data_IF_435021043844
#
_entry.id   IF_435021043844
#
_cell.length_a   1.000
_cell.length_b   1.000
_cell.length_c   1.000
_cell.angle_alpha   90.00
_cell.angle_beta   90.00
_cell.angle_gamma   90.00
#
_symmetry.space_group_name_H-M   'P 1'
#
loop_
_entity.id
_entity.type
_entity.pdbx_description
1 polymer ?
#
# COMPACT_ATOMS: atom_id res chain seq x y z
N UNK A 1 21.19 -16.88 -8.28
CA UNK A 1 21.47 -16.48 -7.15
C UNK A 1 22.66 -15.29 -7.00
N UNK A 2 23.62 -14.79 -7.78
CA UNK A 2 24.45 -13.79 -7.59
C UNK A 2 23.66 -12.44 -8.69
N UNK A 3 23.32 -12.94 -9.64
CA UNK A 3 22.50 -11.80 -10.44
C UNK A 3 21.44 -11.17 -9.48
N UNK A 4 20.62 -12.33 -8.94
CA UNK A 4 19.09 -12.06 -8.32
C UNK A 4 19.52 -11.08 -6.92
N UNK A 5 20.36 -11.03 -6.11
CA UNK A 5 21.32 -10.60 -5.45
C UNK A 5 21.12 -9.01 -5.69
N UNK A 6 21.82 -9.26 -6.32
CA UNK A 6 22.50 -7.50 -7.29
C UNK A 6 21.43 -6.84 -7.65
N UNK A 7 20.29 -7.14 -8.50
CA UNK A 7 19.27 -7.13 -8.93
C UNK A 7 18.35 -6.44 -7.88
N UNK A 8 18.26 -7.18 -6.67
CA UNK A 8 17.52 -7.17 -5.14
C UNK A 8 18.19 -5.72 -4.84
N UNK A 9 19.42 -5.79 -4.35
CA UNK A 9 20.35 -4.69 -3.97
C UNK A 9 20.19 -3.32 -4.83
N UNK A 10 20.15 -3.64 -6.09
CA UNK A 10 19.82 -2.50 -6.59
C UNK A 10 18.59 -1.78 -6.69
N UNK A 11 18.07 -2.58 -6.65
CA UNK A 11 16.47 -2.02 -6.47
C UNK A 11 15.83 -1.45 -4.98
N UNK A 12 16.02 -1.99 -3.91
CA UNK A 12 15.99 -1.77 -2.40
C UNK A 12 17.18 -0.30 -2.25
N UNK A 13 18.33 -0.07 -2.97
CA UNK A 13 19.10 1.13 -2.87
C UNK A 13 18.42 2.27 -3.71
N UNK A 14 17.90 2.08 -4.68
CA UNK A 14 17.07 2.82 -5.50
C UNK A 14 15.52 3.57 -4.90
N UNK A 15 14.86 2.11 -4.10
CA UNK A 15 13.93 2.70 -3.21
C UNK A 15 14.73 3.88 -2.15
N UNK A 16 14.98 3.44 -1.62
CA UNK A 16 15.98 4.24 -0.05
C UNK A 16 16.40 5.70 -1.25
N UNK A 17 17.29 5.64 -1.90
CA UNK A 17 17.64 6.99 -2.34
C UNK A 17 16.46 7.52 -3.19
N UNK A 18 15.44 7.28 -3.46
CA UNK A 18 14.30 8.09 -3.73
C UNK A 18 13.96 8.73 -3.05
N UNK A 19 13.54 8.03 -1.58
CA UNK A 19 12.73 8.56 -0.32
C UNK A 19 13.61 9.46 0.44
N UNK A 20 14.91 9.25 0.53
CA UNK A 20 16.17 9.99 1.30
C UNK A 20 16.14 11.49 -0.06
N UNK A 21 15.62 11.32 -1.19
CA UNK A 21 16.22 12.01 -2.35
C UNK A 21 14.52 12.91 -2.18
N UNK A 22 13.53 12.75 -2.10
CA UNK A 22 12.60 13.59 -1.74
C UNK A 22 12.25 14.37 -0.65
N UNK A 23 12.59 13.37 0.57
CA UNK A 23 12.03 13.89 1.91
C UNK A 23 12.07 15.56 2.46
N UNK A 24 13.26 15.53 2.22
CA UNK A 24 13.82 17.22 2.07
C UNK A 24 13.11 18.06 1.19
N UNK A 25 11.89 17.35 0.86
CA UNK A 25 10.81 18.75 -0.23
C UNK A 25 9.90 18.42 0.31
N UNK A 26 9.17 17.29 1.27
CA UNK A 26 7.86 16.85 2.44
C UNK A 26 8.12 17.16 3.56
N UNK A 27 9.39 17.90 4.01
CA UNK A 27 9.22 17.95 5.54
C UNK A 27 8.47 19.30 6.04
N UNK A 28 8.68 20.51 5.19
CA UNK A 28 8.20 21.83 5.34
C UNK A 28 6.25 21.85 5.08
N UNK A 29 5.90 20.40 4.89
CA UNK A 29 4.20 21.04 4.60
C UNK A 29 3.53 20.12 4.51
N UNK A 30 2.70 20.03 5.89
CA UNK A 30 1.24 18.88 5.41
C UNK A 30 0.91 18.51 4.13
N UNK A 31 0.70 19.57 3.15
CA UNK A 31 0.05 19.52 2.19
C UNK A 31 1.07 18.83 0.99
N UNK A 32 2.23 18.87 1.00
CA UNK A 32 3.25 18.75 0.34
C UNK A 32 3.54 16.71 1.03
N UNK A 33 3.49 16.75 2.06
CA UNK A 33 3.33 15.55 2.98
C UNK A 33 2.14 14.52 2.01
N UNK A 34 1.08 14.85 2.65
CA UNK A 34 -0.16 14.44 1.90
C UNK A 34 -0.53 14.10 0.29
N UNK A 35 -0.53 15.16 0.12
CA UNK A 35 -1.02 15.56 -1.35
C UNK A 35 0.33 16.25 -2.19
N UNK A 36 1.49 15.72 -2.07
CA UNK A 36 2.28 16.74 -2.92
C UNK A 36 1.90 18.02 -3.34
N UNK A 37 1.44 18.89 -2.78
CA UNK A 37 0.96 19.96 -3.16
C UNK A 37 -0.18 20.14 -4.02
N UNK A 38 -0.78 19.03 -4.60
CA UNK A 38 -1.32 18.72 -5.75
C UNK A 38 -0.79 18.61 -7.58
N UNK A 39 0.05 18.55 -7.53
CA UNK A 39 0.97 18.76 -8.51
C UNK A 39 0.71 17.70 -9.04
N UNK A 40 1.14 15.77 -8.86
CA UNK A 40 1.33 15.05 -9.40
C UNK A 40 -0.19 14.77 -10.80
N UNK A 41 0.79 14.46 -11.83
CA UNK A 41 -0.46 14.52 -12.64
C UNK A 41 -0.96 13.11 -12.42
N UNK A 42 -2.09 12.80 -13.87
CA UNK A 42 -2.88 12.07 -14.07
C UNK A 42 -2.23 10.41 -13.92
N UNK A 43 -1.24 10.26 -14.92
CA UNK A 43 -0.15 9.18 -14.90
C UNK A 43 0.43 8.83 -13.83
N UNK A 44 1.37 9.63 -13.12
CA UNK A 44 2.00 9.23 -12.17
C UNK A 44 0.91 8.52 -11.08
N UNK A 45 -0.27 9.47 -11.09
CA UNK A 45 -1.50 9.19 -9.81
C UNK A 45 -2.00 7.71 -10.15
N UNK A 46 -2.59 7.37 -11.62
CA UNK A 46 -2.51 5.74 -11.77
C UNK A 46 -1.66 4.95 -11.58
N UNK A 47 -0.56 5.10 -11.65
CA UNK A 47 0.60 4.18 -11.88
C UNK A 47 0.64 4.05 -10.13
N UNK A 48 0.75 4.97 -9.13
CA UNK A 48 0.57 4.53 -7.40
C UNK A 48 -0.30 3.66 -7.07
N UNK A 49 -1.72 4.50 -7.51
CA UNK A 49 -2.85 3.71 -7.15
C UNK A 49 -2.79 2.32 -7.41
N UNK A 50 -2.13 1.66 -9.02
CA UNK A 50 -2.17 0.37 -9.72
C UNK A 50 -0.76 -0.22 -8.40
N UNK A 51 0.15 0.26 -8.16
CA UNK A 51 1.20 0.14 -6.93
C UNK A 51 0.52 -0.24 -5.72
N UNK A 52 -0.39 0.38 -5.52
CA UNK A 52 -0.77 0.34 -3.86
C UNK A 52 -2.06 -1.10 -4.05
N UNK A 53 -2.51 -1.01 -5.32
CA UNK A 53 -3.79 -2.24 -5.50
C UNK A 53 -2.86 -3.77 -5.72
N UNK A 54 -1.77 -3.47 -5.97
CA UNK A 54 -0.18 -4.42 -6.84
C UNK A 54 0.46 -4.99 -5.14
N UNK A 55 -0.62 -5.64 -4.24
CA UNK A 55 -0.22 -5.85 -3.36
C UNK A 55 0.46 -7.00 -2.67
N UNK A 56 0.99 -7.57 -1.42
CA UNK A 56 1.35 -9.38 -1.50
C UNK A 56 0.03 -10.18 -1.55
N UNK A 57 -0.81 -9.92 -0.88
CA UNK A 57 -2.36 -10.42 -1.03
C UNK A 57 -2.74 -10.71 -2.64
N UNK A 58 -2.53 -9.47 -3.23
CA UNK A 58 -2.77 -9.87 -4.91
C UNK A 58 -2.31 -10.21 -5.51
N UNK A 59 -0.82 -10.74 -5.21
CA UNK A 59 0.16 -11.51 -5.93
C UNK A 59 0.25 -12.62 -5.37
N UNK A 60 0.61 -12.95 -4.15
CA UNK A 60 1.09 -14.54 -3.00
C UNK A 60 -0.75 -15.00 -3.01
N UNK A 61 -1.33 -14.46 -2.26
CA UNK A 61 -2.61 -14.73 -1.73
C UNK A 61 -3.87 -15.26 -2.63
N UNK A 62 -3.57 -14.38 -3.70
CA UNK A 62 -4.29 -14.85 -5.10
C UNK A 62 -3.62 -15.79 -5.92
N UNK A 63 -2.52 -16.48 -6.22
CA UNK A 63 -1.66 -17.57 -6.75
C UNK A 63 -2.08 -18.76 -5.77
N UNK A 64 -2.11 -17.79 -4.28
CA UNK A 64 -2.16 -19.51 -3.41
C UNK A 64 -3.39 -19.85 -3.39
N UNK A 65 -4.46 -19.35 -3.30
CA UNK A 65 -6.16 -19.41 -3.55
C UNK A 65 -6.48 -20.00 -5.36
N UNK A 66 -5.49 -19.53 -6.66
CA UNK A 66 -5.64 -20.47 -7.61
C UNK A 66 -5.22 -21.62 -7.48
N UNK A 67 -4.16 -22.00 -6.53
CA UNK A 67 -3.55 -23.28 -6.48
C UNK A 67 -4.70 -24.28 -5.62
N UNK A 68 -5.33 -23.69 -4.79
CA UNK A 68 -5.94 -24.48 -4.21
C UNK A 68 -7.55 -24.47 -4.28
N UNK A 69 -7.84 -23.63 -5.64
CA UNK A 69 -9.49 -23.23 -5.64
C UNK A 69 -9.58 -23.62 -7.15
N UNK A 70 -8.91 -23.25 -8.19
CA UNK A 70 -8.76 -22.87 -9.29
C UNK A 70 -9.32 -21.69 -9.62
N UNK A 71 -9.08 -21.28 -10.94
CA UNK A 71 -9.40 -20.05 -12.06
C UNK A 71 -10.39 -19.57 -11.76
N UNK A 72 -12.03 -20.14 -11.58
CA UNK A 72 -12.83 -19.57 -10.97
C UNK A 72 -12.92 -18.90 -10.09
N UNK A 73 -12.47 -18.94 -8.95
CA UNK A 73 -12.37 -18.55 -7.65
C UNK A 73 -11.38 -17.36 -7.47
N UNK A 74 -9.95 -17.84 -8.43
CA UNK A 74 -9.41 -16.37 -8.59
C UNK A 74 -9.48 -15.38 -9.49
N UNK A 75 -10.61 -15.63 -10.57
CA UNK A 75 -10.98 -14.61 -11.58
C UNK A 75 -12.50 -14.08 -11.04
N UNK A 76 -12.99 -14.49 -10.09
CA UNK A 76 -13.90 -13.66 -9.66
C UNK A 76 -13.24 -12.92 -8.45
N UNK A 77 -12.36 -12.78 -7.52
CA UNK A 77 -11.60 -11.48 -6.88
C UNK A 77 -11.04 -11.05 -7.53
N UNK A 78 -10.20 -11.31 -8.38
CA UNK A 78 -9.76 -10.63 -9.42
C UNK A 78 -10.63 -9.31 -10.03
N UNK A 79 -11.52 -10.12 -11.11
CA UNK A 79 -12.79 -9.06 -11.85
C UNK A 79 -13.55 -8.16 -10.13
N UNK A 80 -13.51 -8.73 -9.28
CA UNK A 80 -14.06 -7.48 -8.05
C UNK A 80 -13.48 -6.65 -7.99
N UNK A 81 -11.88 -6.84 -7.87
CA UNK A 81 -11.42 -5.96 -7.41
C UNK A 81 -10.64 -4.70 -9.03
N UNK A 82 -11.04 -5.15 -9.95
CA UNK A 82 -10.43 -4.80 -11.11
C UNK A 82 -12.01 -3.58 -11.37
N UNK A 83 -13.32 -4.06 -11.26
CA UNK A 83 -14.58 -3.17 -11.36
C UNK A 83 -14.57 -2.63 -10.41
N UNK A 84 -14.36 -3.07 -9.06
CA UNK A 84 -15.06 -2.72 -7.92
C UNK A 84 -14.07 -1.51 -7.75
N UNK A 85 -13.31 -1.66 -7.84
CA UNK A 85 -12.38 -0.19 -6.81
C UNK A 85 -12.23 1.02 -7.56
N UNK A 86 -12.21 0.89 -9.37
CA UNK A 86 -12.79 1.80 -10.14
C UNK A 86 -14.24 2.72 -9.53
N UNK A 87 -14.70 1.82 -10.02
CA UNK A 87 -16.27 2.28 -9.29
C UNK A 87 -16.54 3.07 -7.79
N UNK A 88 -16.12 2.36 -6.68
CA UNK A 88 -15.96 2.71 -5.69
C UNK A 88 -15.19 4.62 -5.93
N UNK A 89 -13.77 4.42 -6.79
CA UNK A 89 -12.69 5.50 -6.38
C UNK A 89 -13.94 6.75 -7.13
N UNK A 90 -14.28 6.44 -8.15
CA UNK A 90 -15.56 7.30 -9.20
C UNK A 90 -16.56 7.99 -7.84
N UNK A 91 -17.31 6.70 -7.82
CA UNK A 91 -18.34 7.70 -6.69
C UNK A 91 -18.09 8.27 -5.00
N UNK A 92 -16.81 8.12 -4.60
CA UNK A 92 -16.12 8.68 -3.47
C UNK A 92 -14.71 9.79 -3.68
N UNK A 93 -14.25 9.63 -4.67
CA UNK A 93 -13.50 10.76 -5.20
C UNK A 93 -13.80 12.24 -5.23
N UNK A 94 -14.74 12.50 -5.74
CA UNK A 94 -15.26 13.75 -6.06
C UNK A 94 -15.60 14.33 -4.34
N UNK A 95 -16.67 13.71 -3.45
CA UNK A 95 -17.05 13.94 -2.30
C UNK A 95 -15.95 14.43 -1.10
N UNK A 96 -14.74 13.46 -1.19
CA UNK A 96 -13.51 13.51 -0.79
C UNK A 96 -12.73 14.54 -1.09
N UNK A 97 -12.14 14.94 -2.01
CA UNK A 97 -12.04 16.01 -3.16
C UNK A 97 -12.35 17.34 -2.70
N UNK A 98 -13.82 17.71 -2.92
CA UNK A 98 -14.68 19.09 -2.00
C UNK A 98 -14.14 19.26 -0.71
N UNK A 99 -14.24 17.87 0.19
CA UNK A 99 -14.23 17.98 1.63
C UNK A 99 -12.31 18.54 2.12
N UNK A 100 -11.63 18.44 1.12
CA UNK A 100 -10.27 19.41 0.98
C UNK A 100 -9.38 19.00 2.60
N UNK A 101 -9.55 18.13 3.30
CA UNK A 101 -8.53 17.43 4.25
C UNK A 101 -7.83 16.42 4.12
N UNK A 102 -7.38 15.84 5.04
CA UNK A 102 -6.37 14.60 4.28
C UNK A 102 -6.71 13.02 4.67
N UNK A 103 -7.38 13.24 5.51
CA UNK A 103 -8.38 11.53 6.05
C UNK A 103 -9.68 11.37 5.88
N UNK A 104 -9.80 10.29 5.42
CA UNK A 104 -11.09 9.67 5.86
C UNK A 104 -11.71 9.73 7.39
N UNK A 105 -11.06 9.25 8.61
CA UNK A 105 -11.57 9.53 9.60
C UNK A 105 -11.97 11.23 10.05
N UNK A 106 -11.17 12.32 9.08
CA UNK A 106 -11.72 13.81 9.43
C UNK A 106 -13.15 13.88 8.77
N UNK A 107 -13.10 13.13 7.24
CA UNK A 107 -14.60 13.42 6.71
C UNK A 107 -15.40 12.29 7.54
N UNK A 108 -15.11 11.29 7.88
CA UNK A 108 -16.41 10.79 8.81
C UNK A 108 -16.88 11.21 9.93
N UNK A 109 -15.79 11.97 10.66
CA UNK A 109 -16.13 12.91 11.76
C UNK A 109 -17.13 14.09 11.14
N UNK A 110 -16.45 14.67 10.28
CA UNK A 110 -16.94 15.98 9.63
C UNK A 110 -18.88 15.37 9.43
N UNK A 111 -19.06 13.90 8.55
CA UNK A 111 -20.06 13.64 7.81
C UNK A 111 -21.41 13.41 9.06
N UNK A 112 -20.47 12.81 10.15
CA UNK A 112 -21.18 12.02 11.07
C UNK A 112 -20.67 12.79 11.87
N UNK A 113 -21.16 13.68 13.05
CA UNK A 113 -20.86 14.65 14.15
C UNK A 113 -21.33 14.38 15.01
N UNK A 114 -21.26 12.61 15.76
CA UNK A 114 -21.19 11.91 16.73
C UNK A 114 -19.83 11.51 17.54
N UNK A 115 -19.91 11.64 18.70
CA UNK A 115 -18.29 11.53 19.72
C UNK A 115 -18.14 10.10 19.24
N UNK A 116 -18.97 9.40 19.12
CA UNK A 116 -18.88 7.48 18.75
C UNK A 116 -18.04 7.49 17.53
N UNK A 117 -18.50 8.19 16.38
CA UNK A 117 -17.95 8.31 15.34
C UNK A 117 -16.17 8.66 15.27
N UNK A 118 -16.15 9.65 15.88
CA UNK A 118 -14.47 9.93 15.79
C UNK A 118 -13.69 9.49 16.65
N UNK A 119 -13.93 8.68 17.44
CA UNK A 119 -13.61 7.39 18.16
C UNK A 119 -12.80 6.16 17.56
N UNK A 120 -14.61 5.80 17.58
CA UNK A 120 -14.28 4.39 16.97
C UNK A 120 -14.29 4.43 15.30
N UNK A 121 -13.70 5.22 14.37
CA UNK A 121 -13.59 4.89 12.96
C UNK A 121 -11.80 5.10 12.76
N UNK A 122 -11.00 5.63 13.77
CA UNK A 122 -9.54 5.54 13.57
C UNK A 122 -8.81 4.22 14.56
N UNK A 123 -9.74 4.18 15.09
CA UNK A 123 -9.36 2.66 16.02
C UNK A 123 -9.81 1.73 14.81
N UNK A 124 -10.59 1.75 13.67
CA UNK A 124 -11.03 0.64 13.26
C UNK A 124 -9.92 0.35 12.34
N UNK A 125 -9.54 1.70 12.08
CA UNK A 125 -8.94 1.90 10.60
C UNK A 125 -7.52 1.09 11.28
N UNK A 126 -6.84 1.85 12.21
CA UNK A 126 -5.39 1.09 12.54
C UNK A 126 -5.73 -0.33 12.89
N UNK A 127 -6.42 -1.23 13.41
CA UNK A 127 -6.62 -1.84 13.50
C UNK A 127 -6.64 -3.08 12.69
N UNK A 128 -7.26 -2.53 11.59
CA UNK A 128 -7.48 -2.67 10.12
C UNK A 128 -6.40 -2.62 9.43
N UNK A 129 -5.37 -2.05 9.38
CA UNK A 129 -4.24 -1.98 8.53
C UNK A 129 -3.30 -2.51 9.36
N UNK A 130 -3.03 -2.36 10.52
CA UNK A 130 -2.19 -3.29 10.96
C UNK A 130 -2.51 -4.97 11.08
N UNK A 131 -3.49 -5.55 10.66
CA UNK A 131 -3.39 -6.88 10.13
C UNK A 131 -3.68 -6.66 8.82
N UNK A 132 -3.90 -6.06 8.01
CA UNK A 132 -3.15 -6.15 6.71
C UNK A 132 -1.99 -6.01 6.42
N UNK A 133 -0.76 -5.09 7.19
CA UNK A 133 0.58 -4.88 6.94
C UNK A 133 0.62 -6.48 7.65
N UNK A 134 0.56 -7.08 8.69
CA UNK A 134 1.40 -8.43 8.68
C UNK A 134 0.87 -9.19 7.89
N UNK A 135 0.08 -9.08 7.18
CA UNK A 135 0.13 -10.00 5.46
C UNK A 135 1.01 -9.47 4.73
N UNK A 136 1.24 -8.09 4.43
CA UNK A 136 2.03 -8.14 3.62
C UNK A 136 3.81 -8.00 3.76
N UNK A 137 4.45 -7.84 5.37
CA UNK A 137 5.65 -8.26 6.05
C UNK A 137 5.77 -9.73 5.28
N UNK A 138 4.96 -10.90 5.68
CA UNK A 138 4.99 -11.77 5.60
C UNK A 138 5.23 -12.21 4.01
N UNK A 139 3.99 -11.54 3.12
CA UNK A 139 5.07 -11.51 1.77
C UNK A 139 6.10 -11.38 1.50
N UNK A 140 6.31 -10.29 2.04
CA UNK A 140 7.90 -9.91 1.63
C UNK A 140 8.93 -10.35 1.73
N UNK A 141 8.93 -11.23 3.37
CA UNK A 141 10.03 -11.97 3.78
C UNK A 141 9.75 -13.19 3.15
N UNK A 142 8.88 -13.90 2.56
CA UNK A 142 8.89 -14.96 1.69
C UNK A 142 9.11 -14.98 0.35
N UNK A 143 9.38 -13.73 -0.51
CA UNK A 143 9.91 -13.44 -1.47
C UNK A 143 11.25 -12.76 -1.01
N UNK A 144 11.43 -12.18 -0.19
CA UNK A 144 13.01 -12.08 0.33
C UNK A 144 13.61 -13.45 0.44
N UNK A 145 13.31 -14.26 1.06
CA UNK A 145 13.95 -15.67 1.73
C UNK A 145 14.39 -15.90 0.50
N UNK A 146 13.25 -16.37 -1.01
CA UNK A 146 13.69 -17.31 -2.02
C UNK A 146 14.63 -16.44 -2.99
N UNK A 147 14.52 -14.86 -3.27
CA UNK A 147 15.04 -14.03 -3.66
C UNK A 147 16.74 -14.04 -2.78
N UNK A 148 17.21 -14.22 -2.08
CA UNK A 148 18.37 -13.81 -1.64
C UNK A 148 19.16 -15.59 -0.94
N UNK A 149 18.17 -16.53 -0.74
CA UNK A 149 18.86 -17.39 -0.26
C UNK A 149 19.09 -17.60 1.14
N UNK A 150 18.23 -16.38 1.91
CA UNK A 150 18.87 -16.30 3.69
C UNK A 150 17.40 -16.73 4.07
N UNK A 151 17.70 -17.20 5.57
CA UNK A 151 16.64 -17.59 6.81
C UNK A 151 15.37 -16.36 6.53
N UNK A 152 14.06 -17.10 6.49
CA UNK A 152 13.26 -16.13 6.46
C UNK A 152 13.11 -15.23 7.72
N UNK A 153 13.60 -15.10 8.66
CA UNK A 153 13.50 -14.16 9.73
C UNK A 153 14.67 -13.24 9.57
N UNK A 154 15.75 -13.59 9.09
CA UNK A 154 16.37 -12.09 8.28
C UNK A 154 16.41 -11.35 7.14
N UNK A 155 15.41 -12.53 6.77
CA UNK A 155 15.03 -11.75 5.12
C UNK A 155 13.97 -10.87 4.95
N UNK A 156 13.01 -11.14 6.30
CA UNK A 156 11.76 -10.45 7.29
C UNK A 156 12.58 -9.80 7.80
N UNK A 157 13.07 -9.54 8.52
CA UNK A 157 14.09 -8.31 8.81
C UNK A 157 14.12 -6.82 8.20
N UNK A 158 15.42 -7.51 7.04
CA UNK A 158 15.77 -7.06 6.20
C UNK A 158 14.51 -5.99 4.99
N UNK A 159 13.74 -7.17 4.91
CA UNK A 159 12.74 -6.49 3.82
C UNK A 159 11.86 -5.08 5.00
N UNK A 160 11.63 -5.35 6.39
CA UNK A 160 10.87 -4.60 7.29
C UNK A 160 11.91 -2.99 7.07
N UNK A 161 13.15 -3.38 7.56
CA UNK A 161 14.10 -2.13 7.93
C UNK A 161 14.19 -1.09 6.65
N UNK A 162 14.29 -1.69 5.56
CA UNK A 162 13.78 -0.82 3.69
C UNK A 162 13.02 -0.26 4.20
N UNK A 163 11.78 -0.58 4.19
CA UNK A 163 10.42 -0.32 4.48
C UNK A 163 10.32 0.98 5.18
N UNK A 164 11.00 0.97 6.92
CA UNK A 164 10.39 1.34 7.19
C UNK A 164 11.95 2.99 6.90
N UNK A 165 12.58 2.60 6.31
CA UNK A 165 14.03 3.73 6.35
C UNK A 165 13.73 4.36 4.73
N UNK A 166 12.62 3.80 4.06
CA UNK A 166 12.03 4.52 2.63
C UNK A 166 10.77 5.35 2.66
#
# INVERSE_FOLDING_TARGET
>A
MLLERVLVGVYLAACIGIGIAVSKRVLGSRDEYWVAGRRIGTVVNSMAIMAALASGGSIIGVMGLAYAQGIPATLALFGGAVVGFPLASILVARPLRNFGKFTITDFMSFRYPHALVRYLVPVLIVAAFTIYIVAQLKAAGITAEALLGIPYNTALALATLVLIIY
#
